data_IF_636149540567
#
_entry.id   IF_636149540567
#
_cell.length_a   1.000
_cell.length_b   1.000
_cell.length_c   1.000
_cell.angle_alpha   90.00
_cell.angle_beta   90.00
_cell.angle_gamma   90.00
#
_symmetry.space_group_name_H-M   'P 1'
#
loop_
_entity.id
_entity.type
_entity.pdbx_description
1 polymer ?
#
# COMPACT_ATOMS: atom_id res chain seq x y z
N UNK A 1 -5.07 4.84 1.92
CA UNK A 1 -6.58 5.38 2.59
C UNK A 1 -7.29 5.57 1.39
N UNK A 2 -7.05 5.91 -0.33
CA UNK A 2 -7.96 6.52 -1.26
C UNK A 2 -9.31 5.50 -1.49
N UNK A 3 -8.98 4.09 -1.69
CA UNK A 3 -9.83 2.82 -1.23
C UNK A 3 -10.61 2.92 -0.28
N UNK A 4 -10.26 3.03 1.14
CA UNK A 4 -11.29 3.62 1.82
C UNK A 4 -12.65 4.80 1.94
N UNK A 5 -11.95 5.66 1.20
CA UNK A 5 -12.78 6.93 0.86
C UNK A 5 -13.74 6.51 -0.18
N UNK A 6 -13.46 6.01 -1.29
CA UNK A 6 -14.26 5.32 -2.33
C UNK A 6 -15.31 4.39 -1.75
N UNK A 7 -14.97 3.35 -1.13
CA UNK A 7 -15.42 2.23 0.16
C UNK A 7 -16.55 2.74 0.96
N UNK A 8 -15.96 3.67 1.27
CA UNK A 8 -17.01 4.34 2.38
C UNK A 8 -18.39 5.63 1.80
N UNK A 9 -17.79 6.20 0.57
CA UNK A 9 -18.80 6.71 -0.46
C UNK A 9 -19.95 5.61 -0.75
N UNK A 10 -19.16 4.46 -1.29
CA UNK A 10 -20.28 3.59 -2.14
C UNK A 10 -21.11 2.98 -1.16
N UNK A 11 -20.80 2.46 -0.12
CA UNK A 11 -21.60 1.79 1.08
C UNK A 11 -22.10 2.88 1.77
N UNK A 12 -23.58 2.38 2.03
CA UNK A 12 -24.59 3.26 3.19
C UNK A 12 -25.09 2.29 4.12
N UNK A 13 -24.43 2.31 5.29
CA UNK A 13 -24.93 1.93 6.66
C UNK A 13 -26.36 1.70 6.77
N UNK A 14 -26.82 0.98 7.12
CA UNK A 14 -28.49 0.32 6.93
C UNK A 14 -28.55 0.75 8.52
N UNK A 15 -29.88 1.25 8.44
CA UNK A 15 -30.39 1.86 10.40
C UNK A 15 -30.82 0.02 10.61
N UNK A 16 -30.71 0.47 12.25
CA UNK A 16 -31.91 -0.96 13.09
C UNK A 16 -30.43 -2.28 13.43
N UNK A 17 -31.54 -2.99 14.05
CA UNK A 17 -30.70 -4.19 14.23
C UNK A 17 -30.85 -5.41 13.18
N UNK A 18 -29.85 -6.21 12.62
CA UNK A 18 -30.54 -7.10 12.29
C UNK A 18 -29.73 -8.28 12.41
N UNK A 19 -30.10 -9.74 12.14
CA UNK A 19 -30.09 -11.10 12.30
C UNK A 19 -29.01 -11.27 11.57
N UNK A 20 -27.37 -11.48 11.83
CA UNK A 20 -25.81 -11.77 10.93
C UNK A 20 -26.28 -12.92 11.05
N UNK A 21 -26.64 -13.76 12.38
CA UNK A 21 -26.34 -15.19 12.32
C UNK A 21 -27.04 -15.80 13.20
N UNK A 22 -27.69 -17.58 12.99
CA UNK A 22 -28.50 -18.19 13.81
C UNK A 22 -27.84 -19.44 14.70
N UNK A 23 -27.75 -19.10 15.69
CA UNK A 23 -26.76 -20.60 16.43
C UNK A 23 -27.72 -22.03 15.91
N UNK A 24 -26.64 -23.37 16.50
CA UNK A 24 -27.21 -24.32 16.02
C UNK A 24 -27.46 -24.70 17.90
N UNK A 25 -28.60 -25.82 17.61
CA UNK A 25 -29.03 -26.00 18.80
C UNK A 25 -29.71 -25.42 19.87
N UNK A 26 -30.62 -23.59 19.13
CA UNK A 26 -31.07 -23.03 19.79
C UNK A 26 -32.20 -22.79 18.91
N UNK A 27 -33.31 -21.95 19.76
CA UNK A 27 -34.95 -22.33 19.49
C UNK A 27 -35.03 -21.62 18.06
N UNK A 28 -34.20 -21.05 17.27
CA UNK A 28 -34.46 -20.55 16.21
C UNK A 28 -33.57 -21.13 14.85
N UNK A 29 -33.24 -22.09 15.12
CA UNK A 29 -32.38 -22.98 14.40
C UNK A 29 -33.60 -23.71 13.04
N UNK A 30 -34.30 -23.85 12.96
CA UNK A 30 -35.59 -24.16 12.09
C UNK A 30 -35.97 -23.24 11.11
N UNK A 31 -35.76 -21.90 11.60
CA UNK A 31 -36.12 -20.53 10.83
C UNK A 31 -34.94 -19.81 10.32
N UNK A 32 -33.84 -20.24 10.70
CA UNK A 32 -32.37 -19.44 10.77
C UNK A 32 -32.44 -19.09 8.71
N UNK A 33 -32.77 -19.98 7.77
CA UNK A 33 -32.79 -19.31 6.66
C UNK A 33 -33.32 -18.24 5.82
N UNK A 34 -34.53 -17.71 7.18
CA UNK A 34 -35.49 -16.81 6.59
C UNK A 34 -35.05 -15.33 7.73
N UNK A 35 -34.52 -15.75 8.78
CA UNK A 35 -34.04 -15.34 9.71
C UNK A 35 -33.13 -14.32 9.29
N UNK A 36 -31.85 -15.18 8.78
CA UNK A 36 -30.34 -14.41 8.19
C UNK A 36 -30.71 -12.92 7.48
N UNK A 37 -30.39 -12.08 7.70
CA UNK A 37 -30.34 -10.93 7.32
C UNK A 37 -31.30 -10.17 7.76
N UNK A 38 -32.88 -10.49 8.51
CA UNK A 38 -34.12 -10.23 8.87
C UNK A 38 -33.41 -8.90 9.54
N UNK A 39 -34.66 -8.03 9.85
CA UNK A 39 -34.40 -6.67 10.49
C UNK A 39 -35.49 -7.10 11.67
N UNK A 40 -34.79 -6.93 13.20
CA UNK A 40 -35.02 -6.96 13.90
C UNK A 40 -35.91 -5.30 14.22
N UNK A 41 -37.25 -5.92 14.77
CA UNK A 41 -38.05 -4.85 14.36
C UNK A 41 -38.65 -4.48 16.22
N UNK A 42 -39.62 -5.59 16.71
CA UNK A 42 -39.67 -5.86 18.28
C UNK A 42 -39.52 -7.03 18.60
N UNK A 43 -39.30 -6.87 19.93
CA UNK A 43 -39.21 -8.27 20.76
C UNK A 43 -40.82 -8.33 21.63
N UNK A 44 -41.85 -9.43 21.52
CA UNK A 44 -42.89 -9.04 22.31
C UNK A 44 -43.47 -7.42 21.96
N UNK A 45 -43.88 -6.59 23.03
CA UNK A 45 -44.15 -5.30 22.79
C UNK A 45 -43.50 -4.49 22.81
N UNK A 46 -42.25 -4.23 22.71
CA UNK A 46 -40.71 -3.91 23.24
C UNK A 46 -40.42 -3.41 21.54
N UNK A 47 -40.33 -2.22 20.97
CA UNK A 47 -39.40 -2.20 20.04
C UNK A 47 -37.85 -2.10 20.15
N UNK A 48 -37.07 -2.44 18.87
CA UNK A 48 -35.92 -2.54 18.87
C UNK A 48 -35.29 -2.05 18.01
N UNK A 49 -34.88 -0.81 18.14
CA UNK A 49 -34.21 0.34 17.58
C UNK A 49 -32.81 0.10 17.29
N UNK A 50 -32.20 -0.36 18.45
CA UNK A 50 -30.63 -0.36 18.70
C UNK A 50 -30.30 -1.55 19.10
N UNK A 51 -29.26 -1.85 19.04
CA UNK A 51 -28.38 -2.64 19.54
C UNK A 51 -28.42 -3.10 21.57
N UNK A 52 -28.05 -1.75 21.81
CA UNK A 52 -28.43 -1.52 23.33
C UNK A 52 -30.13 -2.05 23.55
N UNK A 53 -31.14 -1.79 23.21
CA UNK A 53 -32.48 -2.17 23.16
C UNK A 53 -32.45 -3.68 23.59
N UNK A 54 -32.19 -4.13 22.17
CA UNK A 54 -31.85 -5.64 22.42
C UNK A 54 -31.14 -5.79 23.86
N UNK A 55 -30.14 -5.82 24.00
CA UNK A 55 -29.18 -5.94 25.08
C UNK A 55 -29.92 -5.97 26.50
N UNK A 56 -30.93 -5.25 26.64
CA UNK A 56 -31.74 -4.59 27.66
C UNK A 56 -32.49 -5.33 27.75
N UNK A 57 -33.25 -5.90 26.85
CA UNK A 57 -34.43 -6.36 26.82
C UNK A 57 -33.98 -7.79 27.24
N UNK A 58 -33.11 -8.46 26.76
CA UNK A 58 -32.69 -10.08 26.86
C UNK A 58 -31.97 -10.10 28.10
N UNK A 59 -31.61 -8.75 28.84
CA UNK A 59 -30.98 -9.10 30.01
C UNK A 59 -31.98 -8.79 30.96
N UNK A 60 -33.29 -8.74 31.23
CA UNK A 60 -34.77 -8.94 31.93
C UNK A 60 -35.09 -10.24 31.89
N UNK A 61 -34.47 -11.45 30.57
CA UNK A 61 -35.43 -12.46 30.60
C UNK A 61 -34.83 -13.18 31.03
N UNK A 62 -35.36 -14.77 31.75
CA UNK A 62 -35.17 -15.78 31.78
C UNK A 62 -35.01 -16.91 31.51
N UNK A 63 -34.65 -17.71 31.41
CA UNK A 63 -34.68 -19.38 30.48
C UNK A 63 -35.89 -20.38 30.68
N UNK A 64 -36.63 -20.31 29.58
CA UNK A 64 -37.80 -20.90 29.69
C UNK A 64 -38.90 -20.01 29.45
N UNK A 65 -38.94 -18.69 29.27
CA UNK A 65 -39.58 -17.58 29.35
C UNK A 65 -39.96 -17.84 27.53
N UNK A 66 -41.63 -17.57 27.84
CA UNK A 66 -42.04 -17.97 25.98
C UNK A 66 -41.68 -15.68 25.99
N UNK A 67 -40.99 -15.51 24.66
CA UNK A 67 -41.05 -14.35 23.99
C UNK A 67 -41.33 -14.63 22.26
N UNK A 68 -41.71 -13.55 21.36
CA UNK A 68 -41.77 -13.54 20.53
C UNK A 68 -41.13 -12.44 20.02
N UNK A 69 -40.10 -12.97 18.40
CA UNK A 69 -39.44 -11.97 17.87
C UNK A 69 -40.14 -11.71 16.80
N UNK A 70 -40.28 -10.35 16.78
CA UNK A 70 -40.83 -9.42 14.98
C UNK A 70 -39.91 -9.28 14.34
N UNK A 71 -39.82 -9.91 13.45
CA UNK A 71 -38.98 -9.19 12.41
C UNK A 71 -39.58 -8.63 10.91
N UNK A 72 -39.07 -8.35 10.09
CA UNK A 72 -39.39 -7.43 8.81
C UNK A 72 -39.71 -8.65 7.60
N UNK A 73 -39.42 -10.00 8.07
CA UNK A 73 -39.80 -11.34 7.81
C UNK A 73 -40.73 -11.92 7.99
N UNK A 74 -41.41 -11.84 9.28
CA UNK A 74 -42.51 -12.83 10.40
C UNK A 74 -41.88 -12.26 11.31
N UNK A 75 -43.01 -13.33 12.32
CA UNK A 75 -43.26 -13.33 13.89
C UNK A 75 -42.47 -14.61 14.14
N UNK A 76 -41.53 -15.10 15.24
CA UNK A 76 -41.29 -15.99 15.60
C UNK A 76 -41.46 -16.02 17.48
N UNK A 77 -42.54 -17.12 18.03
CA UNK A 77 -42.83 -17.16 19.03
C UNK A 77 -41.97 -18.54 19.82
N UNK A 78 -41.36 -18.28 20.85
CA UNK A 78 -40.23 -19.53 21.34
C UNK A 78 -39.94 -19.63 22.49
N UNK A 79 -39.72 -20.56 23.02
CA UNK A 79 -39.08 -20.64 24.35
C UNK A 79 -37.70 -20.47 24.23
N UNK A 80 -37.30 -19.62 25.33
CA UNK A 80 -36.04 -18.90 25.44
C UNK A 80 -35.16 -20.34 26.11
N UNK A 81 -33.80 -20.35 25.72
CA UNK A 81 -32.81 -21.43 26.10
C UNK A 81 -32.11 -20.78 27.13
N UNK A 82 -31.24 -21.38 27.56
CA UNK A 82 -30.30 -20.90 28.71
C UNK A 82 -29.07 -20.09 28.06
N UNK A 83 -28.88 -18.94 28.48
CA UNK A 83 -27.91 -18.11 28.55
C UNK A 83 -26.97 -18.00 29.60
N UNK A 84 -25.82 -17.32 29.73
CA UNK A 84 -25.07 -17.20 30.68
C UNK A 84 -25.96 -15.55 31.76
N UNK A 85 -27.04 -16.49 32.37
CA UNK A 85 -27.96 -15.90 33.35
C UNK A 85 -29.24 -15.17 32.79
N UNK A 86 -29.22 -14.96 31.63
CA UNK A 86 -30.58 -14.97 30.81
C UNK A 86 -31.39 -15.80 29.93
N UNK A 87 -32.35 -15.61 30.05
CA UNK A 87 -33.27 -16.43 28.14
C UNK A 87 -32.09 -15.89 27.08
N UNK A 88 -32.17 -16.52 25.86
CA UNK A 88 -31.63 -16.50 24.76
C UNK A 88 -32.43 -16.99 23.54
N UNK A 89 -32.53 -16.29 22.22
CA UNK A 89 -33.23 -16.85 21.26
C UNK A 89 -32.46 -17.63 20.31
N UNK A 90 -30.55 -17.53 20.48
CA UNK A 90 -29.51 -17.72 19.82
C UNK A 90 -29.48 -17.53 18.37
N UNK A 91 -30.06 -16.03 18.35
CA UNK A 91 -29.37 -15.36 17.35
C UNK A 91 -28.26 -14.35 17.88
N UNK A 92 -27.24 -13.96 16.64
CA UNK A 92 -26.15 -13.01 16.50
C UNK A 92 -26.96 -11.98 15.89
N UNK A 93 -27.47 -10.93 16.69
CA UNK A 93 -27.96 -9.36 16.92
C UNK A 93 -26.83 -8.32 15.97
N UNK A 94 -26.72 -7.71 15.04
CA UNK A 94 -26.23 -6.88 14.68
C UNK A 94 -26.39 -5.49 13.80
N UNK A 95 -25.56 -4.43 14.26
CA UNK A 95 -26.18 -2.98 13.27
C UNK A 95 -24.81 -2.56 12.73
N UNK A 96 -24.86 -1.70 11.86
CA UNK A 96 -23.82 -1.64 11.04
C UNK A 96 -23.61 -0.24 11.27
N UNK A 97 -22.06 -0.41 11.40
CA UNK A 97 -21.55 0.91 11.96
C UNK A 97 -21.44 2.30 11.21
N UNK A 98 -21.46 3.89 11.43
CA UNK A 98 -21.57 4.47 11.23
C UNK A 98 -20.18 4.94 10.51
N UNK A 99 -20.09 5.58 8.95
CA UNK A 99 -19.48 6.06 8.34
C UNK A 99 -17.80 6.25 9.11
N UNK A 100 -18.38 7.28 9.43
CA UNK A 100 -17.50 8.24 10.75
C UNK A 100 -16.78 7.80 11.95
N UNK A 101 -16.89 6.11 12.19
CA UNK A 101 -16.36 5.55 12.84
C UNK A 101 -14.91 4.99 12.17
N UNK A 102 -15.15 4.82 10.68
CA UNK A 102 -14.02 4.18 10.39
C UNK A 102 -12.69 5.81 9.94
N UNK A 103 -13.24 7.23 10.73
CA UNK A 103 -12.24 8.08 10.75
C UNK A 103 -11.48 7.99 11.74
N UNK A 104 -11.61 6.85 12.45
CA UNK A 104 -10.49 6.67 13.91
C UNK A 104 -9.81 5.21 13.69
N UNK A 105 -8.17 5.97 13.08
CA UNK A 105 -7.30 5.25 12.95
C UNK A 105 -6.79 3.52 13.63
N UNK A 106 -7.57 3.64 14.32
CA UNK A 106 -7.46 2.32 15.44
C UNK A 106 -8.58 1.10 14.84
N UNK A 107 -9.93 2.19 14.36
CA UNK A 107 -11.02 1.32 14.03
C UNK A 107 -10.75 1.05 12.59
N UNK A 108 -10.13 1.96 11.63
CA UNK A 108 -9.75 1.35 10.02
C UNK A 108 -8.32 0.14 10.25
N UNK A 109 -8.04 -0.23 11.31
CA UNK A 109 -6.22 -1.17 11.15
C UNK A 109 -7.20 -2.01 11.65
N UNK A 110 -8.06 -2.28 13.01
CA UNK A 110 -9.15 -3.62 13.38
C UNK A 110 -10.00 -3.95 12.04
N UNK A 111 -10.69 -2.31 11.07
CA UNK A 111 -11.16 -3.37 9.78
C UNK A 111 -10.40 -4.31 8.55
N UNK A 112 -9.30 -3.37 8.70
CA UNK A 112 -8.15 -4.14 7.95
C UNK A 112 -7.65 -5.34 8.12
N UNK A 113 -7.33 -5.49 9.35
CA UNK A 113 -7.07 -7.10 9.67
C UNK A 113 -7.99 -8.18 10.42
N UNK A 114 -9.93 -7.27 9.58
CA UNK A 114 -10.98 -8.28 10.02
C UNK A 114 -10.64 -8.46 8.64
N UNK A 115 -10.79 -7.82 7.47
CA UNK A 115 -10.97 -8.05 6.68
C UNK A 115 -9.82 -9.30 6.16
N UNK A 116 -8.91 -8.99 6.46
CA UNK A 116 -7.58 -10.28 6.11
C UNK A 116 -7.98 -11.10 6.32
N UNK A 117 -8.70 -11.59 7.26
CA UNK A 117 -8.76 -12.59 8.09
C UNK A 117 -10.49 -13.15 8.19
N UNK A 118 -11.27 -12.79 7.87
CA UNK A 118 -13.04 -13.09 7.99
C UNK A 118 -13.37 -12.86 5.81
N UNK A 119 -12.05 -12.41 5.38
CA UNK A 119 -12.13 -12.22 3.74
C UNK A 119 -13.38 -10.99 4.26
N UNK A 120 -13.88 -10.44 4.55
CA UNK A 120 -14.69 -9.12 4.38
C UNK A 120 -15.49 -8.40 5.40
N UNK A 121 -15.63 -7.27 5.72
CA UNK A 121 -16.22 -6.44 6.51
C UNK A 121 -17.65 -5.89 6.39
N UNK A 122 -17.62 -4.71 5.13
CA UNK A 122 -19.27 -4.79 5.05
C UNK A 122 -19.80 -5.93 4.15
N UNK A 123 -20.79 -5.90 4.44
CA UNK A 123 -21.96 -7.47 3.93
C UNK A 123 -23.23 -6.74 3.83
N UNK A 124 -23.92 -7.29 2.61
CA UNK A 124 -25.34 -7.68 2.17
C UNK A 124 -26.31 -6.99 3.15
N UNK A 125 -26.11 -7.79 4.48
CA UNK A 125 -26.99 -7.92 5.84
C UNK A 125 -26.94 -6.39 6.31
N UNK A 126 -25.60 -5.97 6.40
CA UNK A 126 -25.95 -4.47 7.10
C UNK A 126 -25.11 -3.28 6.63
N UNK A 127 -25.26 -3.52 5.46
CA UNK A 127 -24.85 -2.66 4.25
C UNK A 127 -25.54 -2.47 2.93
N UNK A 128 -26.35 -1.28 2.30
CA UNK A 128 -26.53 -1.16 1.26
C UNK A 128 -25.22 -0.73 0.31
N UNK A 129 -24.82 -0.97 -0.65
CA UNK A 129 -23.78 -0.90 -1.66
C UNK A 129 -24.23 -0.09 -3.34
N UNK A 130 -23.78 1.02 -3.84
CA UNK A 130 -24.55 1.82 -4.43
C UNK A 130 -23.27 0.97 -5.82
N UNK A 131 -23.07 -0.08 -5.90
CA UNK A 131 -22.30 -0.91 -6.88
C UNK A 131 -22.53 -2.17 -6.62
N UNK A 132 -21.82 -3.35 -7.58
CA UNK A 132 -22.07 -4.49 -7.29
C UNK A 132 -21.14 -5.12 -5.65
N UNK A 133 -21.65 -5.88 -5.40
CA UNK A 133 -20.73 -6.68 -4.03
C UNK A 133 -19.29 -6.90 -4.33
N UNK A 134 -18.79 -7.57 -5.88
CA UNK A 134 -18.17 -7.97 -6.03
C UNK A 134 -17.03 -6.95 -6.30
N UNK A 135 -17.59 -5.53 -6.42
CA UNK A 135 -17.04 -4.74 -6.60
C UNK A 135 -16.57 -4.07 -4.86
N UNK A 136 -17.33 -4.01 -4.57
CA UNK A 136 -17.34 -3.91 -2.62
C UNK A 136 -16.05 -5.07 -2.12
N UNK A 137 -16.11 -6.17 -2.49
CA UNK A 137 -14.92 -6.88 -1.83
C UNK A 137 -13.61 -6.63 -2.28
N UNK A 138 -14.01 -6.08 -3.71
CA UNK A 138 -12.18 -5.69 -4.63
C UNK A 138 -11.53 -4.67 -4.04
N UNK A 139 -12.54 -3.48 -3.17
CA UNK A 139 -12.35 -2.43 -2.92
C UNK A 139 -11.76 -2.89 -1.49
N UNK A 140 -12.64 -3.48 -0.68
CA UNK A 140 -11.94 -3.80 0.43
C UNK A 140 -11.23 -4.68 0.76
N UNK A 141 -10.08 -5.29 -0.37
CA UNK A 141 -9.51 -5.83 -0.02
C UNK A 141 -7.95 -5.33 -0.94
N UNK A 142 -8.33 -4.16 -1.68
CA UNK A 142 -7.27 -3.55 -2.06
C UNK A 142 -7.40 -2.00 -0.98
N UNK A 143 -7.92 -2.10 -0.33
CA UNK A 143 -7.65 -1.18 0.94
C UNK A 143 -7.13 -1.89 1.84
N UNK A 144 -7.56 -3.06 2.73
CA UNK A 144 -6.61 -3.86 3.77
C UNK A 144 -4.86 -4.37 2.99
N UNK A 145 -4.94 -4.70 1.95
CA UNK A 145 -3.66 -5.00 1.01
C UNK A 145 -2.61 -3.69 1.05
N UNK A 146 -3.07 -2.68 0.69
CA UNK A 146 -2.65 -1.54 0.54
C UNK A 146 -2.17 -0.96 1.80
N UNK A 147 -3.15 -0.99 2.88
CA UNK A 147 -2.44 -0.27 4.52
C UNK A 147 -1.72 -1.66 5.17
N UNK A 148 -1.64 -3.06 4.54
CA UNK A 148 -1.10 -4.37 5.49
C UNK A 148 0.38 -4.06 4.96
N UNK A 149 0.63 -3.97 3.76
CA UNK A 149 1.96 -4.02 3.23
C UNK A 149 2.49 -2.57 3.79
N UNK A 150 2.52 -1.74 3.63
CA UNK A 150 2.65 -0.77 3.86
C UNK A 150 2.66 -0.35 6.05
N UNK A 151 1.74 -0.74 6.51
CA UNK A 151 2.52 -1.48 7.91
C UNK A 151 3.21 -2.32 8.24
N UNK A 152 3.25 -3.29 7.37
CA UNK A 152 4.66 -4.80 7.65
C UNK A 152 5.55 -3.97 7.45
N UNK A 153 6.32 -3.11 5.83
CA UNK A 153 7.31 -2.16 5.87
C UNK A 153 7.72 -1.35 7.07
N UNK A 154 6.97 -0.88 8.04
CA UNK A 154 7.30 0.06 8.93
C UNK A 154 7.48 -1.00 10.35
N UNK A 155 7.67 -2.26 10.15
CA UNK A 155 7.74 -2.88 11.40
C UNK A 155 9.11 -2.75 11.74
N UNK A 156 9.68 -2.64 13.10
CA UNK A 156 10.56 -2.66 13.28
C UNK A 156 11.37 -3.57 13.58
N UNK A 157 11.43 -4.10 12.36
CA UNK A 157 12.56 -5.03 12.00
C UNK A 157 13.24 -5.57 10.90
N UNK A 158 14.65 -5.88 10.63
CA UNK A 158 15.86 -5.68 9.63
C UNK A 158 14.84 -7.38 9.14
N UNK A 159 15.12 -7.15 6.99
CA UNK A 159 15.28 -5.95 6.11
C UNK A 159 14.41 -5.11 5.86
N UNK A 160 13.09 -4.45 7.05
CA UNK A 160 12.41 -4.13 6.63
C UNK A 160 12.89 -2.50 6.87
N UNK A 161 12.14 -1.86 6.49
CA UNK A 161 12.50 -0.29 6.81
C UNK A 161 12.26 0.35 8.04
N UNK A 162 11.21 -0.49 8.90
CA UNK A 162 10.59 0.15 10.14
C UNK A 162 12.05 -0.27 10.88
N UNK A 163 12.72 -1.49 10.60
CA UNK A 163 13.79 -1.54 11.46
C UNK A 163 15.12 -0.72 11.65
N UNK A 164 15.30 0.00 10.36
CA UNK A 164 16.58 0.80 10.28
C UNK A 164 15.87 2.32 10.28
N UNK A 165 14.23 2.10 10.64
CA UNK A 165 14.41 3.52 11.02
C UNK A 165 14.52 3.39 12.73
N UNK A 166 13.86 2.41 13.36
CA UNK A 166 14.30 2.23 14.64
C UNK A 166 15.40 2.15 15.17
N UNK A 167 16.85 1.59 14.69
CA UNK A 167 18.01 1.56 14.43
C UNK A 167 18.26 3.30 14.76
N UNK A 168 18.10 4.07 13.37
CA UNK A 168 18.56 5.24 12.91
C UNK A 168 17.82 5.64 14.75
N UNK A 169 16.90 5.61 14.81
CA UNK A 169 16.11 6.45 16.29
C UNK A 169 17.08 6.50 17.74
N UNK A 170 17.31 5.03 17.83
CA UNK A 170 18.27 4.57 18.63
C UNK A 170 19.65 4.85 18.74
N UNK A 171 20.25 4.71 17.60
CA UNK A 171 21.63 5.01 17.11
C UNK A 171 21.71 6.78 17.84
N UNK A 172 20.69 7.95 17.04
CA UNK A 172 20.34 9.27 17.54
C UNK A 172 20.52 9.33 18.81
N UNK A 173 19.63 8.63 19.78
CA UNK A 173 19.07 8.55 21.29
C UNK A 173 20.65 8.25 22.36
N UNK A 174 21.12 7.25 21.82
CA UNK A 174 22.05 6.84 22.09
C UNK A 174 23.65 7.09 22.22
N UNK A 175 23.36 8.68 21.13
CA UNK A 175 24.85 9.14 20.86
C UNK A 175 26.02 8.63 20.37
N UNK A 176 26.21 7.73 19.59
CA UNK A 176 26.61 6.66 18.93
C UNK A 176 26.82 6.75 17.38
N UNK A 177 27.87 7.80 17.23
CA UNK A 177 28.13 8.33 16.27
C UNK A 177 28.16 7.34 14.95
N UNK A 178 27.58 6.79 14.38
CA UNK A 178 27.77 5.88 13.16
C UNK A 178 26.91 6.91 12.68
N UNK A 179 26.98 7.45 11.28
CA UNK A 179 26.24 8.34 10.54
C UNK A 179 25.54 7.66 9.88
N UNK A 180 24.03 7.67 9.92
CA UNK A 180 22.95 7.70 9.58
C UNK A 180 22.95 8.31 8.19
N UNK A 181 23.25 7.61 6.68
CA UNK A 181 23.58 7.85 5.15
C UNK A 181 21.97 7.78 4.55
N UNK A 182 21.29 8.52 4.44
CA UNK A 182 19.76 8.44 3.49
C UNK A 182 20.13 8.26 2.54
N UNK A 183 20.14 7.53 1.85
CA UNK A 183 20.26 7.36 0.11
C UNK A 183 19.26 7.16 -0.51
N UNK A 184 18.72 8.05 -1.76
CA UNK A 184 17.33 7.69 -2.63
C UNK A 184 17.84 7.28 -3.58
N UNK A 185 17.10 6.15 -4.28
CA UNK A 185 17.05 5.87 -5.70
C UNK A 185 15.65 5.64 -6.40
N UNK A 186 15.88 6.72 -7.48
CA UNK A 186 14.63 7.14 -7.64
C UNK A 186 14.73 7.53 -9.66
N UNK A 187 13.82 7.18 -10.75
CA UNK A 187 13.35 7.21 -11.63
C UNK A 187 13.78 8.79 -11.96
N UNK A 188 13.94 10.16 -11.60
CA UNK A 188 14.40 10.97 -11.25
C UNK A 188 12.73 12.25 -11.68
N UNK A 189 12.17 11.42 -11.93
CA UNK A 189 10.55 11.99 -12.52
C UNK A 189 9.93 12.97 -11.19
N UNK A 190 10.96 13.19 -10.19
CA UNK A 190 10.63 13.67 -8.94
C UNK A 190 9.72 15.17 -9.15
N UNK A 191 9.10 15.60 -8.41
CA UNK A 191 8.24 17.14 -7.90
C UNK A 191 9.93 17.69 -7.37
N UNK A 192 9.79 19.18 -7.96
CA UNK A 192 11.28 20.09 -7.33
C UNK A 192 11.46 19.89 -5.91
N UNK A 193 9.79 20.45 -5.27
CA UNK A 193 9.74 20.38 -4.04
C UNK A 193 10.05 19.15 -3.41
N UNK A 194 10.08 17.88 -3.72
CA UNK A 194 9.88 16.82 -2.80
C UNK A 194 11.37 16.11 -3.07
N UNK A 195 12.17 16.36 -4.41
CA UNK A 195 13.44 16.39 -4.75
C UNK A 195 14.44 17.46 -3.80
N UNK A 196 14.11 18.83 -3.65
CA UNK A 196 15.40 19.57 -3.28
C UNK A 196 14.91 18.84 -1.16
N UNK A 197 13.64 18.78 -0.70
CA UNK A 197 14.18 17.77 0.21
C UNK A 197 14.74 16.31 0.51
N UNK A 198 15.22 15.37 -0.62
CA UNK A 198 15.55 14.57 -0.79
C UNK A 198 17.07 14.87 -0.70
N UNK A 199 17.54 15.79 -1.53
CA UNK A 199 18.89 16.24 -1.92
C UNK A 199 19.67 16.97 -0.63
N UNK A 200 18.70 17.95 0.06
CA UNK A 200 19.22 18.11 1.81
C UNK A 200 19.19 17.22 3.19
N UNK A 201 18.29 16.41 2.81
CA UNK A 201 18.25 14.98 3.82
C UNK A 201 19.56 14.19 3.48
N UNK A 202 20.05 13.84 2.35
CA UNK A 202 21.52 13.14 1.80
C UNK A 202 22.20 14.06 2.16
N UNK A 203 22.59 15.36 1.62
CA UNK A 203 23.32 16.19 1.97
C UNK A 203 23.46 16.26 3.63
N UNK A 204 23.28 16.64 4.24
CA UNK A 204 22.78 16.00 5.78
C UNK A 204 23.16 15.12 7.03
N UNK A 205 23.00 13.98 6.37
CA UNK A 205 23.47 12.65 6.44
C UNK A 205 24.82 12.51 5.83
N UNK A 206 24.83 13.04 4.73
CA UNK A 206 25.64 12.27 4.17
C UNK A 206 25.25 10.80 2.94
N UNK A 207 24.55 10.81 2.71
CA UNK A 207 24.28 9.99 1.94
C UNK A 207 24.08 10.52 0.24
N UNK A 208 23.33 9.55 -0.72
CA UNK A 208 23.62 9.68 -1.81
C UNK A 208 21.77 9.83 -2.60
N UNK A 209 21.75 10.32 -3.64
CA UNK A 209 20.64 10.61 -5.00
C UNK A 209 20.88 9.80 -6.53
N UNK A 210 20.70 8.82 -6.50
CA UNK A 210 21.02 7.62 -7.48
C UNK A 210 19.91 8.03 -8.06
N UNK A 211 19.86 8.57 -9.99
CA UNK A 211 18.71 8.83 -10.77
C UNK A 211 18.85 7.96 -12.15
N UNK A 212 17.95 7.40 -11.84
CA UNK A 212 18.16 5.67 -13.41
C UNK A 212 17.22 7.13 -14.21
N UNK A 213 18.78 7.49 -15.65
CA UNK A 213 18.18 7.87 -16.88
C UNK A 213 17.96 6.98 -17.78
N UNK A 214 17.05 6.76 -18.16
CA UNK A 214 16.58 5.59 -18.92
C UNK A 214 17.03 5.38 -20.95
N UNK A 215 17.28 6.61 -21.47
CA UNK A 215 17.55 6.83 -22.47
C UNK A 215 18.08 8.65 -22.75
N UNK A 216 18.78 8.50 -23.78
CA UNK A 216 19.41 10.29 -24.30
C UNK A 216 17.87 10.58 -25.55
N UNK A 217 17.63 9.57 -26.68
CA UNK A 217 16.73 10.29 -26.88
C UNK A 217 15.43 10.36 -26.60
N UNK A 218 14.71 11.48 -26.73
CA UNK A 218 13.67 11.96 -26.27
C UNK A 218 12.23 10.68 -26.55
N UNK A 219 11.85 10.72 -27.98
CA UNK A 219 11.12 9.49 -28.49
C UNK A 219 11.21 7.93 -28.07
N UNK A 220 12.36 7.20 -27.74
CA UNK A 220 12.95 6.77 -26.62
C UNK A 220 12.68 6.50 -25.38
N UNK A 221 13.24 7.55 -24.80
CA UNK A 221 13.21 7.50 -23.10
C UNK A 221 11.29 7.61 -23.29
N UNK A 222 10.63 8.34 -23.99
CA UNK A 222 8.84 8.53 -23.46
C UNK A 222 8.25 6.87 -24.12
N UNK A 223 9.08 6.13 -24.98
CA UNK A 223 8.83 4.49 -25.11
C UNK A 223 8.72 3.60 -23.95
N UNK A 224 10.23 4.09 -23.78
CA UNK A 224 10.30 3.25 -22.72
C UNK A 224 9.87 3.68 -20.79
N UNK A 225 9.07 4.74 -20.64
CA UNK A 225 8.87 5.11 -19.76
C UNK A 225 7.18 5.83 -19.90
N UNK A 226 6.78 6.15 -20.91
CA UNK A 226 5.77 6.43 -20.83
C UNK A 226 5.25 8.28 -21.02
N UNK A 227 6.51 9.02 -20.42
CA UNK A 227 6.79 10.07 -19.95
C UNK A 227 8.29 10.97 -20.71
N UNK A 228 8.19 12.34 -21.03
CA UNK A 228 9.04 12.97 -21.40
C UNK A 228 9.96 13.26 -20.51
N UNK A 229 12.06 12.23 -21.13
CA UNK A 229 12.53 12.86 -20.38
C UNK A 229 13.45 14.34 -19.71
N UNK A 230 12.62 15.34 -20.54
CA UNK A 230 12.95 16.56 -20.09
C UNK A 230 12.91 17.07 -18.66
N UNK A 231 11.86 16.86 -17.74
CA UNK A 231 11.91 17.44 -16.14
C UNK A 231 12.79 16.30 -15.45
N UNK A 232 13.16 15.06 -16.28
CA UNK A 232 14.20 14.61 -15.34
C UNK A 232 15.77 14.96 -15.94
N UNK A 233 16.13 15.81 -17.01
CA UNK A 233 17.01 16.29 -16.68
C UNK A 233 17.31 17.75 -15.97
N UNK A 234 16.10 18.21 -16.25
CA UNK A 234 16.16 19.38 -15.16
C UNK A 234 16.35 19.20 -13.58
N UNK A 235 15.86 17.97 -12.93
CA UNK A 235 16.11 17.43 -11.77
C UNK A 235 17.61 16.90 -11.72
N UNK A 236 18.25 16.15 -12.63
CA UNK A 236 19.60 15.81 -12.43
C UNK A 236 20.83 17.07 -12.22
N UNK A 237 20.70 18.02 -13.29
CA UNK A 237 21.09 19.46 -13.18
C UNK A 237 21.01 19.96 -11.82
N UNK A 238 19.72 19.65 -11.31
CA UNK A 238 20.18 20.82 -9.83
C UNK A 238 20.85 19.71 -8.69
N UNK A 239 20.35 18.70 -8.98
CA UNK A 239 21.06 17.55 -8.24
C UNK A 239 23.00 17.76 -8.34
N UNK A 240 23.08 18.27 -9.58
CA UNK A 240 24.85 18.04 -9.90
C UNK A 240 24.85 19.85 -9.36
N UNK A 241 23.96 20.77 -9.23
CA UNK A 241 24.46 21.98 -8.67
C UNK A 241 24.60 22.00 -7.19
N UNK A 242 23.65 21.36 -6.25
CA UNK A 242 23.38 21.08 -5.21
C UNK A 242 24.95 20.16 -4.51
N UNK A 243 25.27 19.05 -5.34
CA UNK A 243 26.54 18.06 -5.57
C UNK A 243 27.77 18.93 -4.85
N UNK A 244 27.88 19.82 -5.88
CA UNK A 244 29.35 20.78 -5.74
C UNK A 244 29.39 21.40 -4.25
N UNK A 245 28.34 21.13 -3.00
CA UNK A 245 28.90 21.34 -1.90
C UNK A 245 29.46 20.46 -1.02
N UNK A 246 29.26 19.33 -1.82
CA UNK A 246 30.26 17.93 -1.18
C UNK A 246 31.13 16.96 -2.04
N UNK A 247 32.43 16.86 -2.15
CA UNK A 247 32.97 15.82 -2.94
C UNK A 247 32.77 14.25 -2.94
N UNK A 248 32.68 13.91 -1.69
CA UNK A 248 33.05 12.61 -1.31
C UNK A 248 31.99 12.38 -0.11
N UNK A 249 31.20 11.00 0.20
CA UNK A 249 30.41 10.89 -0.96
C UNK A 249 29.77 11.80 -2.03
N UNK A 250 29.86 11.46 -3.36
CA UNK A 250 29.04 12.45 -4.44
C UNK A 250 27.54 12.19 -4.17
N UNK A 251 26.89 13.68 -4.31
CA UNK A 251 25.21 13.71 -3.91
C UNK A 251 24.87 12.96 -5.19
N UNK A 252 25.30 13.46 -6.09
CA UNK A 252 24.28 12.64 -7.43
C UNK A 252 25.10 11.62 -7.90
N UNK A 253 24.83 10.38 -8.21
CA UNK A 253 25.03 9.12 -9.02
C UNK A 253 23.87 8.77 -9.86
N UNK A 254 24.29 9.00 -11.15
CA UNK A 254 23.54 8.44 -12.41
C UNK A 254 23.80 6.42 -12.58
N UNK A 255 22.84 6.11 -13.25
CA UNK A 255 22.38 4.86 -13.65
C UNK A 255 21.60 5.10 -15.41
N UNK A 256 21.49 4.17 -16.02
CA UNK A 256 21.32 3.49 -17.36
C UNK A 256 21.16 2.11 -17.35
N UNK A 257 20.03 1.99 -17.91
CA UNK A 257 20.26 -0.10 -18.28
C UNK A 257 20.02 -0.12 -19.67
N UNK A 258 21.22 -0.63 -19.91
CA UNK A 258 21.62 -1.36 -21.16
C UNK A 258 20.78 -2.54 -21.80
N UNK A 259 19.66 -1.83 -22.16
CA UNK A 259 18.62 -2.61 -22.69
C UNK A 259 19.02 -2.89 -24.06
N UNK A 260 19.37 -4.82 -25.07
CA UNK A 260 19.54 -4.36 -25.88
C UNK A 260 18.64 -4.10 -27.03
N UNK A 261 19.22 -3.20 -28.07
CA UNK A 261 18.35 -2.07 -29.75
C UNK A 261 17.70 -1.79 -28.87
N UNK A 262 17.88 -0.87 -27.59
CA UNK A 262 17.15 0.14 -27.67
C UNK A 262 18.23 1.12 -26.81
N UNK A 263 19.04 0.68 -25.74
CA UNK A 263 20.11 1.38 -25.50
C UNK A 263 21.30 1.31 -25.81
N UNK A 264 21.94 1.86 -26.51
CA UNK A 264 23.67 1.68 -27.55
C UNK A 264 24.45 2.40 -26.56
N UNK A 265 25.66 2.45 -27.73
CA UNK A 265 26.80 3.00 -27.06
C UNK A 265 27.09 4.70 -27.35
N UNK A 266 25.59 4.76 -28.40
CA UNK A 266 25.54 6.41 -28.59
C UNK A 266 24.42 6.87 -27.84
N UNK A 267 23.63 6.48 -27.50
CA UNK A 267 22.89 7.03 -26.22
C UNK A 267 23.44 7.36 -24.94
N UNK A 268 24.18 6.18 -24.64
CA UNK A 268 25.25 6.15 -23.51
C UNK A 268 26.24 7.70 -23.60
N UNK A 269 26.85 7.40 -24.63
CA UNK A 269 27.80 8.97 -24.81
C UNK A 269 27.40 10.12 -24.92
N UNK A 270 25.71 10.39 -25.59
CA UNK A 270 25.32 11.71 -25.19
C UNK A 270 24.69 11.88 -23.66
N UNK A 271 24.69 10.54 -23.22
CA UNK A 271 24.29 11.01 -21.70
C UNK A 271 25.46 11.69 -21.11
N UNK A 272 26.73 10.52 -20.97
CA UNK A 272 27.79 10.72 -20.54
C UNK A 272 28.69 12.10 -20.97
N UNK A 273 28.48 13.09 -22.31
CA UNK A 273 28.71 14.21 -22.90
C UNK A 273 28.05 15.34 -21.71
N UNK A 274 26.61 15.08 -21.84
CA UNK A 274 25.68 16.05 -21.11
C UNK A 274 26.01 15.92 -19.69
N UNK A 275 26.22 14.82 -18.66
CA UNK A 275 26.79 14.58 -17.00
C UNK A 275 28.09 15.30 -17.01
N UNK A 276 29.14 15.03 -18.43
CA UNK A 276 30.70 16.13 -18.28
C UNK A 276 30.32 17.59 -18.12
N UNK A 277 29.56 17.96 -18.69
CA UNK A 277 29.02 19.54 -18.97
C UNK A 277 28.76 19.95 -17.46
N UNK A 278 27.96 19.20 -16.96
CA UNK A 278 27.58 19.26 -15.56
C UNK A 278 28.97 19.53 -14.35
N UNK A 279 29.21 18.30 -14.59
CA UNK A 279 30.30 18.06 -13.92
C UNK A 279 31.29 16.65 -14.08
N UNK A 280 32.37 16.29 -14.61
CA UNK A 280 32.77 15.54 -14.88
C UNK A 280 32.94 13.85 -14.13
N UNK A 281 33.10 14.69 -12.50
CA UNK A 281 33.11 14.13 -11.52
C UNK A 281 31.68 13.14 -10.79
N UNK A 282 30.40 13.25 -11.69
CA UNK A 282 29.48 12.29 -11.35
C UNK A 282 29.74 11.05 -11.73
N UNK A 283 29.22 10.24 -11.06
CA UNK A 283 29.94 8.49 -10.94
C UNK A 283 28.12 7.90 -12.17
N UNK A 284 28.55 7.40 -12.68
CA UNK A 284 28.20 6.84 -13.73
C UNK A 284 27.96 5.09 -14.10
N UNK A 285 26.92 4.52 -13.63
CA UNK A 285 27.07 3.32 -13.76
C UNK A 285 25.76 2.56 -14.64
N UNK A 286 26.67 1.81 -15.59
CA UNK A 286 25.81 0.91 -16.55
C UNK A 286 25.49 -0.19 -15.88
N UNK A 287 23.80 -0.75 -16.49
CA UNK A 287 23.54 -2.08 -15.77
C UNK A 287 23.15 -2.72 -16.91
N UNK A 288 23.48 -3.65 -16.77
CA UNK A 288 22.89 -5.05 -17.67
C UNK A 288 21.72 -5.36 -17.56
N UNK A 289 20.92 -5.38 -18.59
CA UNK A 289 19.54 -5.80 -18.69
C UNK A 289 19.16 -6.91 -18.32
N UNK A 290 18.23 -8.31 -18.00
CA UNK A 290 17.92 -9.23 -17.87
C UNK A 290 16.24 -9.24 -18.25
N UNK A 291 16.42 -10.17 -19.42
CA UNK A 291 14.85 -10.36 -20.11
C UNK A 291 13.56 -10.87 -19.12
N UNK A 292 12.56 -9.97 -18.54
CA UNK A 292 11.47 -10.50 -17.49
C UNK A 292 10.65 -9.86 -17.90
N UNK A 293 9.18 -10.09 -17.38
CA UNK A 293 7.84 -9.96 -17.86
C UNK A 293 7.53 -9.36 -19.17
N UNK A 294 7.57 -8.39 -19.35
CA UNK A 294 7.13 -8.08 -20.58
C UNK A 294 7.93 -7.78 -22.01
N UNK A 295 9.69 -7.71 -21.53
CA UNK A 295 10.39 -7.79 -22.42
C UNK A 295 11.12 -8.99 -21.93
N UNK A 296 10.47 -9.91 -22.78
CA UNK A 296 10.64 -11.82 -22.47
C UNK A 296 11.78 -12.26 -24.28
N UNK A 297 11.28 -11.09 -25.09
CA UNK A 297 11.49 -11.80 -25.92
C UNK A 297 13.13 -10.74 -26.25
N UNK A 298 13.72 -9.74 -25.68
CA UNK A 298 15.22 -9.19 -25.85
C UNK A 298 15.78 -10.35 -25.33
N UNK A 299 17.39 -10.16 -25.55
CA UNK A 299 18.16 -10.87 -24.92
C UNK A 299 18.85 -10.02 -24.04
N UNK A 300 19.58 -10.65 -22.88
CA UNK A 300 20.35 -10.39 -22.21
C UNK A 300 21.87 -9.28 -22.21
N UNK A 301 21.76 -8.50 -21.52
CA UNK A 301 23.08 -7.38 -22.42
C UNK A 301 23.93 -8.25 -23.21
N UNK A 302 24.85 -8.23 -23.85
CA UNK A 302 26.07 -8.91 -24.26
C UNK A 302 27.40 -8.07 -23.39
N UNK A 303 27.79 -8.63 -23.38
CA UNK A 303 29.40 -8.38 -22.54
C UNK A 303 30.05 -7.19 -23.73
N UNK A 304 29.98 -7.18 -24.79
CA UNK A 304 30.25 -6.45 -25.84
C UNK A 304 30.07 -4.95 -26.22
N UNK A 305 28.65 -5.11 -26.09
CA UNK A 305 27.77 -3.85 -25.87
C UNK A 305 28.26 -3.25 -24.55
N UNK A 306 28.52 -3.61 -23.52
CA UNK A 306 28.30 -3.44 -22.49
C UNK A 306 29.61 -2.50 -22.27
N UNK A 307 30.58 -2.86 -22.91
CA UNK A 307 32.25 -2.76 -22.65
C UNK A 307 32.12 -1.81 -23.79
N UNK A 308 31.93 -1.26 -24.77
CA UNK A 308 31.66 -0.60 -26.30
C UNK A 308 31.09 0.96 -24.90
N UNK A 309 29.94 0.80 -24.29
CA UNK A 309 29.21 1.61 -23.65
C UNK A 309 30.16 2.05 -22.57
N UNK A 310 30.65 1.21 -22.42
CA UNK A 310 31.84 1.75 -21.06
C UNK A 310 33.15 2.69 -21.34
N UNK A 311 33.35 2.34 -22.37
CA UNK A 311 34.74 2.86 -23.38
C UNK A 311 34.10 4.35 -24.18
N UNK A 312 33.21 4.58 -24.21
CA UNK A 312 32.43 5.67 -24.87
C UNK A 312 32.15 6.42 -23.97
N UNK A 313 31.33 6.23 -22.55
CA UNK A 313 31.44 6.97 -21.55
C UNK A 313 32.48 7.59 -20.58
N UNK A 314 33.49 6.29 -20.82
CA UNK A 314 34.56 7.49 -19.54
C UNK A 314 35.56 7.92 -20.32
N UNK A 315 35.40 8.20 -21.41
CA UNK A 315 36.38 9.51 -22.83
C UNK A 315 35.68 10.58 -21.89
N UNK A 316 34.25 10.90 -21.55
CA UNK A 316 33.50 12.18 -20.79
C UNK A 316 33.79 12.12 -19.31
N UNK A 317 33.59 10.98 -18.64
CA UNK A 317 33.34 10.83 -17.42
C UNK A 317 34.44 10.36 -16.29
N UNK A 318 34.80 10.98 -15.29
CA UNK A 318 36.24 9.78 -14.83
C UNK A 318 35.78 8.94 -13.77
N UNK A 319 34.11 8.71 -13.22
CA UNK A 319 33.61 7.61 -12.46
C UNK A 319 32.32 6.64 -13.15
N UNK A 320 33.39 5.98 -14.09
CA UNK A 320 32.36 4.87 -15.08
C UNK A 320 32.25 3.60 -14.63
N UNK A 321 31.39 2.99 -14.25
CA UNK A 321 31.52 1.34 -14.61
C UNK A 321 30.34 0.63 -15.12
N UNK A 322 30.53 -0.38 -14.97
CA UNK A 322 29.41 -1.92 -15.57
C UNK A 322 29.21 -2.14 -13.99
N UNK A 323 27.78 -2.15 -13.75
CA UNK A 323 27.35 -2.75 -12.80
C UNK A 323 26.82 -4.25 -13.31
N UNK A 324 26.22 -4.51 -12.04
CA UNK A 324 25.71 -6.40 -12.33
C UNK A 324 26.18 -7.50 -13.44
N UNK A 325 27.57 -7.25 -13.54
CA UNK A 325 28.60 -7.76 -15.00
C UNK A 325 28.07 -9.30 -14.77
N UNK A 326 27.62 -10.17 -13.82
CA UNK A 326 27.19 -11.11 -14.02
C UNK A 326 25.57 -12.07 -14.54
N UNK A 327 25.01 -10.36 -15.02
CA UNK A 327 23.93 -10.63 -15.92
C UNK A 327 24.04 -10.47 -17.33
N UNK A 328 25.59 -10.22 -17.99
CA UNK A 328 26.13 -10.20 -19.35
C UNK A 328 26.73 -11.13 -19.72
N UNK A 329 25.95 -11.63 -21.34
CA UNK A 329 25.78 -12.51 -21.53
C UNK A 329 27.25 -12.80 -22.91
#
# INVERSE_FOLDING_TARGET
>A
LLFLGILLALVIPKPGVYIYGVAENYPLENYAENLIGARILAIDNTAIGSLSDYQNFIAETSPGDNATLVTDRGEYRVELAEGDNHGVFGILPASALPRYHFLNPLAMLAMAIGIILTGGFFTPTLYTALIPWWGVSLLQWLFALNLGVGLFNLLPAKPLDGGYMLEAAIEKKSGRKTPLRVCWETNGFVSRKFLERMAKLSLETGGTVKVDLKAWTPSLYQALTGVQGSKVWGNVELLAKLGRRRASPPLLVVSTLLVPGYVDAWEVENIAKRLAELDPGIPYSLLAFYPHYMMRDLPTTPRRLAEECYERARTYLENVRIGNVHLLS
#
